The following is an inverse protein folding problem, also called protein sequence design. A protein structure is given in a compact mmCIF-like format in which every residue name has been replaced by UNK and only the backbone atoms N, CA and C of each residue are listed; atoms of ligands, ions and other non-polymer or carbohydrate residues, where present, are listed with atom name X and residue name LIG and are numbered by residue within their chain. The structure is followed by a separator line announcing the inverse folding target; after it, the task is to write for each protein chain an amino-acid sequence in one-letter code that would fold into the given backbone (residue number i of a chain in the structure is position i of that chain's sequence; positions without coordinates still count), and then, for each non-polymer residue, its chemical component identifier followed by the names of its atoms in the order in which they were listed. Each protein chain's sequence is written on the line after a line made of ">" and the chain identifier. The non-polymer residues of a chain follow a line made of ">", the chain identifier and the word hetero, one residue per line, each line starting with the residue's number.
data_IF_442296462855
#
_entry.id   IF_442296462855
#
_cell.length_a   1.000
_cell.length_b   1.000
_cell.length_c   1.000
_cell.angle_alpha   90.00
_cell.angle_beta   90.00
_cell.angle_gamma   90.00
#
_symmetry.space_group_name_H-M   'P 1'
#
loop_
_entity.id
_entity.type
_entity.pdbx_description
1 polymer ?
#
# COMPACT_ATOMS: atom_id res chain seq x y z
N UNK A 1 3.04 32.79 -27.55
CA UNK A 1 3.53 32.33 -26.52
C UNK A 1 2.81 32.35 -25.06
N UNK A 2 1.81 31.21 -25.28
CA UNK A 2 0.57 31.20 -23.78
C UNK A 2 0.83 29.61 -23.93
N UNK A 3 1.03 28.76 -24.40
CA UNK A 3 0.78 27.14 -23.87
C UNK A 3 1.75 26.51 -23.28
N UNK A 4 2.53 27.13 -22.09
CA UNK A 4 2.80 26.03 -20.72
C UNK A 4 2.80 26.66 -19.56
N UNK A 5 1.77 27.61 -19.52
CA UNK A 5 0.85 27.10 -17.66
C UNK A 5 0.42 25.65 -17.51
N UNK A 6 1.35 25.42 -17.33
CA UNK A 6 1.49 23.78 -16.69
C UNK A 6 0.70 23.76 -15.52
N UNK A 7 -0.51 23.09 -14.76
CA UNK A 7 -0.70 23.26 -13.11
C UNK A 7 -0.23 22.82 -12.34
N UNK A 8 1.19 21.69 -12.59
CA UNK A 8 1.92 21.40 -11.89
C UNK A 8 3.34 22.57 -11.64
N UNK A 9 3.38 23.38 -12.20
CA UNK A 9 4.56 24.37 -11.65
C UNK A 9 4.60 25.09 -10.51
N UNK A 10 3.02 25.44 -10.33
CA UNK A 10 2.42 25.90 -8.78
C UNK A 10 2.28 25.05 -7.69
N UNK A 11 2.55 24.26 -8.17
CA UNK A 11 2.46 22.99 -7.17
C UNK A 11 3.53 23.03 -6.27
N UNK A 12 3.47 22.77 -4.70
CA UNK A 12 4.65 22.20 -3.74
C UNK A 12 5.65 20.60 -4.32
N UNK A 13 6.71 21.10 -4.53
CA UNK A 13 7.58 20.36 -5.41
C UNK A 13 7.65 18.87 -4.40
N UNK A 14 7.38 19.11 -3.23
CA UNK A 14 6.82 17.50 -2.24
C UNK A 14 6.19 16.62 -2.87
N UNK A 15 4.60 17.70 -3.60
CA UNK A 15 3.41 17.42 -3.18
C UNK A 15 3.47 16.52 -4.76
N UNK A 16 4.36 17.58 -5.57
CA UNK A 16 4.96 17.22 -6.75
C UNK A 16 5.72 15.53 -6.96
N UNK A 17 6.51 15.64 -6.17
CA UNK A 17 7.20 14.23 -5.93
C UNK A 17 6.49 12.93 -5.33
N UNK A 18 5.30 13.50 -4.50
CA UNK A 18 4.62 12.23 -3.73
C UNK A 18 3.58 11.51 -4.91
N UNK A 19 2.96 12.57 -5.95
CA UNK A 19 2.37 12.19 -6.80
C UNK A 19 3.10 11.88 -7.80
N UNK A 20 4.00 11.85 -8.07
CA UNK A 20 4.84 11.19 -9.19
C UNK A 20 5.36 10.12 -8.69
N UNK A 21 5.58 9.58 -7.16
CA UNK A 21 5.43 8.57 -6.51
C UNK A 21 4.51 7.33 -6.53
N UNK A 22 3.65 7.88 -6.48
CA UNK A 22 2.21 7.10 -6.54
C UNK A 22 1.97 6.49 -7.88
N UNK A 23 2.41 7.98 -9.08
CA UNK A 23 1.99 7.12 -10.52
C UNK A 23 3.43 6.37 -10.52
N UNK A 24 4.50 6.44 -10.50
CA UNK A 24 6.07 5.15 -10.73
C UNK A 24 5.05 4.35 -9.78
N UNK A 25 4.22 4.23 -9.01
CA UNK A 25 4.28 2.72 -8.33
C UNK A 25 2.93 2.21 -9.06
N UNK A 26 2.02 2.66 -9.61
CA UNK A 26 1.05 2.36 -10.21
C UNK A 26 1.06 1.74 -11.73
N UNK A 27 2.58 2.40 -12.46
CA UNK A 27 2.74 1.74 -13.71
C UNK A 27 4.12 0.89 -13.46
N UNK A 28 4.90 0.37 -12.28
CA UNK A 28 5.35 -0.78 -12.19
C UNK A 28 4.55 -2.05 -12.03
N UNK A 29 3.62 -1.89 -13.29
CA UNK A 29 2.82 -3.07 -12.94
C UNK A 29 3.80 -4.57 -12.81
N UNK A 30 4.01 -5.18 -12.17
CA UNK A 30 4.97 -6.38 -12.03
C UNK A 30 6.20 -5.90 -10.48
N UNK A 31 6.04 -5.48 -9.83
CA UNK A 31 7.05 -4.70 -9.08
C UNK A 31 6.70 -5.86 -7.49
N UNK A 32 8.07 -6.22 -7.29
CA UNK A 32 7.98 -7.39 -6.58
C UNK A 32 7.62 -6.73 -4.75
N UNK A 33 6.86 -7.36 -3.65
CA UNK A 33 6.64 -7.16 -2.93
C UNK A 33 7.49 -6.21 -1.85
N UNK A 34 9.11 -6.39 -2.17
CA UNK A 34 10.20 -5.60 -1.79
C UNK A 34 10.38 -4.14 -2.19
N UNK A 35 9.87 -3.84 -3.53
CA UNK A 35 10.02 -2.72 -4.59
C UNK A 35 8.68 -1.58 -3.72
N UNK A 36 7.52 -2.35 -3.28
CA UNK A 36 6.94 -1.28 -2.78
C UNK A 36 7.26 -1.39 -1.10
N UNK A 37 7.90 -2.12 -0.32
CA UNK A 37 8.37 -1.64 1.10
C UNK A 37 9.09 -1.00 0.97
N UNK A 38 10.29 -0.91 0.30
CA UNK A 38 11.18 0.00 -0.16
C UNK A 38 10.43 1.61 -0.37
N UNK A 39 9.40 1.91 -1.35
CA UNK A 39 9.11 2.86 -2.09
C UNK A 39 7.96 3.27 -0.29
N UNK A 40 7.50 2.98 0.23
CA UNK A 40 6.82 2.70 1.81
C UNK A 40 7.80 3.91 2.33
N UNK A 41 9.31 2.73 2.68
CA UNK A 41 10.22 2.91 3.32
C UNK A 41 11.27 4.61 3.23
N UNK A 42 10.94 4.93 1.75
CA UNK A 42 11.65 6.17 1.44
C UNK A 42 10.55 6.97 1.62
N UNK A 43 9.07 6.90 1.33
CA UNK A 43 8.15 8.13 1.55
C UNK A 43 8.16 8.65 3.04
N UNK A 44 8.00 7.41 3.75
CA UNK A 44 8.71 7.62 5.15
C UNK A 44 9.46 8.52 5.82
N UNK A 45 10.69 8.58 4.97
CA UNK A 45 12.23 9.07 5.14
C UNK A 45 11.96 10.64 4.69
N UNK A 46 11.06 10.94 3.93
CA UNK A 46 10.80 12.06 2.65
C UNK A 46 9.97 12.82 3.97
N UNK A 47 9.19 12.54 4.34
CA UNK A 47 7.91 13.14 5.34
C UNK A 47 8.87 13.28 6.67
N UNK A 48 9.30 12.40 7.43
CA UNK A 48 10.68 12.98 8.69
C UNK A 48 11.52 14.23 8.27
N UNK A 49 12.02 13.85 6.57
CA UNK A 49 13.11 15.05 6.45
C UNK A 49 12.10 16.96 6.67
N UNK A 50 11.15 16.34 5.75
CA UNK A 50 9.98 17.39 5.94
C UNK A 50 9.69 17.78 6.82
N UNK A 51 9.19 17.56 7.71
CA UNK A 51 9.00 17.64 9.18
C UNK A 51 10.07 18.49 10.06
N UNK A 52 11.72 17.60 9.79
CA UNK A 52 12.48 18.32 10.31
C UNK A 52 12.82 19.41 9.53
N UNK A 53 12.60 20.21 8.40
CA UNK A 53 13.53 21.04 7.97
C UNK A 53 11.94 22.45 8.30
N UNK A 54 10.79 21.83 9.16
CA UNK A 54 9.74 22.72 9.60
C UNK A 54 9.91 23.24 10.70
N UNK A 55 11.51 22.98 11.53
CA UNK A 55 11.91 23.44 12.52
C UNK A 55 11.50 21.92 13.70
N UNK A 56 11.59 22.28 15.20
CA UNK A 56 11.05 21.51 16.12
C UNK A 56 9.98 20.27 15.60
N UNK A 57 10.42 19.02 15.61
CA UNK A 57 9.22 18.08 15.76
C UNK A 57 8.41 18.19 17.11
N UNK A 58 7.46 17.88 16.43
CA UNK A 58 6.29 17.95 17.37
C UNK A 58 5.52 16.58 17.71
N UNK A 59 5.56 16.45 19.08
CA UNK A 59 4.92 15.24 19.63
C UNK A 59 4.25 14.27 18.81
N UNK A 60 3.60 15.26 17.90
CA UNK A 60 2.26 14.39 16.86
C UNK A 60 3.04 14.07 15.80
N UNK A 61 4.07 15.19 15.15
CA UNK A 61 5.00 14.47 14.10
C UNK A 61 5.55 13.08 14.50
N UNK A 62 6.13 12.75 15.65
CA UNK A 62 6.44 11.58 15.69
C UNK A 62 5.75 10.45 15.84
N UNK A 63 4.32 10.39 16.05
CA UNK A 63 3.49 9.55 16.46
C UNK A 63 3.25 9.40 15.22
N UNK A 64 2.84 10.01 14.00
CA UNK A 64 2.26 10.09 12.49
C UNK A 64 3.66 9.07 12.28
N UNK A 65 4.79 9.60 12.01
CA UNK A 65 5.65 8.48 12.00
C UNK A 65 6.37 7.41 12.12
N UNK A 66 6.03 7.76 13.56
CA UNK A 66 5.94 5.71 13.96
C UNK A 66 4.51 4.94 13.75
N UNK A 67 3.64 5.44 13.48
CA UNK A 67 2.19 4.91 12.80
C UNK A 67 2.81 4.68 11.27
N UNK A 68 3.30 5.06 10.48
CA UNK A 68 3.47 5.20 8.84
C UNK A 68 4.24 3.94 8.78
N UNK A 69 3.74 2.95 7.15
CA UNK A 69 3.38 1.79 7.72
C UNK A 69 4.56 1.32 6.42
N UNK A 70 4.90 0.42 6.90
CA UNK A 70 6.61 0.28 6.18
C UNK A 70 6.37 -1.51 4.93
N UNK A 71 5.50 -1.80 5.60
CA UNK A 71 4.76 -3.25 4.56
C UNK A 71 3.66 -2.67 4.03
N UNK A 72 3.50 -3.20 2.38
CA UNK A 72 2.58 -3.24 1.58
C UNK A 72 1.50 -3.96 2.33
N UNK A 73 1.59 -4.90 3.11
CA UNK A 73 0.24 -5.87 3.69
C UNK A 73 -0.32 -4.90 4.33
N UNK A 74 0.55 -4.40 5.11
CA UNK A 74 -0.35 -3.65 5.95
C UNK A 74 -1.37 -2.46 5.78
N UNK A 75 -0.33 -2.02 3.96
CA UNK A 75 -1.22 -0.47 3.61
C UNK A 75 -2.65 -1.38 3.26
N UNK A 76 -2.59 -2.89 2.60
CA UNK A 76 -3.33 -3.44 1.43
C UNK A 76 -4.80 -3.94 3.05
N UNK A 77 -4.05 -4.53 3.96
CA UNK A 77 -5.02 -3.86 5.04
C UNK A 77 -5.83 -3.68 5.28
N UNK A 78 -5.31 -1.71 5.54
CA UNK A 78 -5.84 -0.68 5.92
C UNK A 78 -7.07 -0.46 4.78
N UNK A 79 -6.31 -0.33 3.60
CA UNK A 79 -7.42 -0.37 2.70
C UNK A 79 -8.51 -1.23 2.19
N UNK A 80 -8.60 -2.53 3.09
CA UNK A 80 -9.48 -3.41 2.80
C UNK A 80 -9.26 -3.99 1.00
N UNK A 81 -8.11 -3.90 0.66
CA UNK A 81 -7.61 -4.43 -0.50
C UNK A 81 -7.26 -6.11 -0.31
N UNK A 82 -7.30 -6.50 0.27
CA UNK A 82 -7.17 -8.32 0.76
C UNK A 82 -8.35 -8.76 -0.15
N UNK A 83 -7.98 -9.89 -0.71
CA UNK A 83 -9.20 -10.61 -1.97
C UNK A 83 -9.91 -11.45 -0.61
N UNK A 84 -10.80 -11.34 -1.44
CA UNK A 84 -12.04 -12.58 -0.23
C UNK A 84 -11.26 -14.10 -1.00
N UNK A 85 -10.85 -14.64 -0.20
CA UNK A 85 -10.47 -16.04 -0.47
C UNK A 85 -11.53 -17.08 -0.21
N UNK A 86 -11.56 -18.08 -0.89
CA UNK A 86 -12.62 -19.12 -0.77
C UNK A 86 -11.61 -20.27 -0.34
N UNK A 87 -11.66 -21.03 0.87
CA UNK A 87 -10.68 -22.58 0.54
C UNK A 87 -11.26 -23.57 0.24
N UNK A 88 -10.71 -23.83 -0.81
CA UNK A 88 -11.35 -25.23 -0.93
C UNK A 88 -10.70 -26.52 -1.22
N UNK A 89 -11.16 -27.86 -0.67
CA UNK A 89 -10.75 -28.69 -0.15
C UNK A 89 -10.39 -29.75 -1.52
N UNK A 90 -9.03 -30.42 -1.26
CA UNK A 90 -8.93 -31.77 -2.53
C UNK A 90 -8.92 -32.81 -2.19
N UNK A 91 -9.86 -33.90 -2.84
CA UNK A 91 -9.85 -35.13 -2.07
C UNK A 91 -8.63 -35.92 -2.47
N UNK A 92 -7.64 -36.65 -1.95
CA UNK A 92 -6.51 -37.16 -1.94
C UNK A 92 -6.89 -38.19 -2.76
N UNK A 93 -7.74 -38.58 -2.90
CA UNK A 93 -7.86 -40.10 -3.36
C UNK A 93 -8.70 -40.19 -4.82
N UNK A 94 -9.74 -39.03 -5.11
CA UNK A 94 -10.26 -38.96 -6.38
C UNK A 94 -9.51 -37.79 -7.09
N UNK A 95 -8.74 -37.01 -6.54
CA UNK A 95 -8.29 -35.48 -7.04
C UNK A 95 -9.30 -34.78 -7.44
N UNK A 96 -10.35 -34.65 -7.04
CA UNK A 96 -11.20 -34.20 -6.95
C UNK A 96 -11.90 -32.53 -6.22
N UNK A 97 -11.65 -31.77 -6.47
CA UNK A 97 -11.59 -30.08 -5.53
C UNK A 97 -13.52 -30.16 -4.78
N UNK A 98 -13.41 -29.72 -4.13
CA UNK A 98 -15.06 -29.41 -3.64
C UNK A 98 -14.92 -27.77 -2.60
N UNK A 99 -15.62 -27.25 -2.91
CA UNK A 99 -16.40 -25.80 -2.60
C UNK A 99 -16.36 -25.77 -0.94
N UNK A 100 -16.35 -24.96 -0.20
CA UNK A 100 -16.89 -25.67 1.14
C UNK A 100 -18.33 -25.41 1.36
N UNK A 101 -19.03 -25.84 2.40
CA UNK A 101 -20.19 -25.61 2.93
C UNK A 101 -19.96 -24.82 4.51
N UNK A 102 -20.79 -23.82 4.67
CA UNK A 102 -20.41 -23.31 5.99
C UNK A 102 -21.32 -24.10 7.09
N UNK A 103 -20.93 -24.39 7.75
CA UNK A 103 -22.31 -24.90 9.27
C UNK A 103 -21.42 -24.28 10.32
N UNK A 104 -22.18 -23.38 10.79
CA UNK A 104 -21.74 -22.27 12.00
C UNK A 104 -20.48 -21.63 12.26
N UNK A 105 -20.05 -21.50 10.70
CA UNK A 105 -18.61 -20.77 10.32
C UNK A 105 -17.66 -21.75 10.11
N UNK A 106 -17.81 -22.40 10.36
CA UNK A 106 -17.17 -23.72 10.16
C UNK A 106 -16.87 -24.37 8.83
N UNK A 107 -16.09 -24.82 7.82
CA UNK A 107 -16.14 -24.95 6.11
C UNK A 107 -16.13 -26.67 6.56
N UNK A 108 -17.16 -27.27 5.62
CA UNK A 108 -17.45 -28.62 5.60
C UNK A 108 -17.52 -28.90 4.26
N UNK A 109 -16.74 -30.03 3.54
CA UNK A 109 -16.63 -30.31 2.53
C UNK A 109 -16.85 -32.10 2.41
N UNK A 110 -17.71 -32.20 1.31
CA UNK A 110 -18.31 -33.27 0.87
C UNK A 110 -17.49 -34.60 1.17
#
# INVERSE_FOLDING_TARGET
>A
DKHFDHPLDRINPLLLLSIFMALILNLLRGSTRRACNFALRMLKLIIECAIQQKGAVSSDDQEILKRFPTDIRSVRKLFDLDPVTIVWAVCPTCSSTYEPSYQSGIPVYP
#
